data_IF_285550008246
#
_entry.id   IF_285550008246
#
_cell.length_a   1.000
_cell.length_b   1.000
_cell.length_c   1.000
_cell.angle_alpha   90.00
_cell.angle_beta   90.00
_cell.angle_gamma   90.00
#
_symmetry.space_group_name_H-M   'P 1'
#
loop_
_entity.id
_entity.type
_entity.pdbx_description
1 polymer ?
#
# COMPACT_ATOMS: atom_id res chain seq x y z
N UNK A 1 2.18 15.05 -8.18
CA UNK A 1 1.82 14.26 -6.79
C UNK A 1 1.78 12.80 -7.47
N UNK A 2 1.97 12.23 -6.36
CA UNK A 2 2.26 10.91 -6.27
C UNK A 2 1.12 10.15 -6.04
N UNK A 3 0.90 8.64 -6.61
CA UNK A 3 -0.42 8.14 -5.84
C UNK A 3 0.47 6.51 -5.49
N UNK A 4 0.03 5.96 -4.37
CA UNK A 4 -0.06 4.89 -4.23
C UNK A 4 -0.87 3.57 -4.04
N UNK A 5 -0.59 2.54 -4.42
CA UNK A 5 -1.38 1.54 -4.83
C UNK A 5 -0.93 0.15 -4.33
N UNK A 6 -1.63 -0.18 -3.20
CA UNK A 6 -1.41 -1.52 -2.92
C UNK A 6 -2.03 -2.77 -3.40
N UNK A 7 -1.53 -3.86 -3.17
CA UNK A 7 -1.98 -5.37 -3.61
C UNK A 7 -1.57 -6.44 -2.39
N UNK A 8 -2.66 -6.58 -1.92
CA UNK A 8 -2.55 -7.78 -0.49
C UNK A 8 -2.88 -8.99 -0.67
N UNK A 9 -1.98 -9.60 -0.74
CA UNK A 9 -2.46 -11.45 -1.36
C UNK A 9 -2.24 -12.12 -0.33
N UNK A 10 -2.41 -13.01 -0.17
CA UNK A 10 -1.78 -14.29 0.43
C UNK A 10 -0.52 -14.88 1.15
N UNK A 11 0.38 -14.18 0.65
CA UNK A 11 1.74 -14.29 0.15
C UNK A 11 2.65 -13.74 0.51
N UNK A 12 2.11 -12.41 -0.67
CA UNK A 12 2.89 -11.23 -0.40
C UNK A 12 1.53 -9.81 -0.84
N UNK A 13 2.85 -8.70 -0.38
CA UNK A 13 2.10 -7.65 -0.68
C UNK A 13 3.08 -6.57 -0.94
N UNK A 14 2.47 -6.48 -2.36
CA UNK A 14 3.40 -5.08 -2.93
C UNK A 14 2.72 -3.69 -2.83
N UNK A 15 3.58 -2.55 -3.00
CA UNK A 15 2.35 -1.23 -2.58
C UNK A 15 3.69 -0.57 -3.76
N UNK A 16 3.35 0.15 -4.74
CA UNK A 16 3.86 0.94 -5.69
C UNK A 16 3.61 2.24 -5.33
N UNK A 17 4.62 2.80 -5.84
CA UNK A 17 4.84 4.67 -5.97
C UNK A 17 4.66 4.93 -7.10
N UNK A 18 3.37 5.39 -7.97
CA UNK A 18 3.11 5.72 -9.34
C UNK A 18 3.08 7.13 -9.43
N UNK A 19 4.38 8.18 -10.34
CA UNK A 19 4.12 9.12 -10.23
C UNK A 19 2.86 9.83 -10.92
N UNK A 20 2.93 11.12 -11.44
CA UNK A 20 1.65 11.95 -12.33
C UNK A 20 1.30 11.14 -13.34
N UNK A 21 2.03 10.84 -14.13
CA UNK A 21 1.82 9.49 -15.70
C UNK A 21 1.04 8.45 -15.07
N UNK A 22 0.91 8.17 -13.96
CA UNK A 22 0.52 6.85 -13.43
C UNK A 22 1.87 5.54 -13.30
N UNK A 23 2.93 6.07 -13.72
CA UNK A 23 4.28 5.03 -13.93
C UNK A 23 4.55 4.62 -12.87
N UNK A 24 5.13 3.56 -12.47
CA UNK A 24 5.55 2.79 -11.25
C UNK A 24 6.94 3.23 -11.37
N UNK A 25 7.61 4.36 -10.43
CA UNK A 25 8.51 4.56 -9.80
C UNK A 25 9.18 4.05 -8.66
N UNK A 26 8.57 3.25 -7.17
CA UNK A 26 9.30 2.73 -6.72
C UNK A 26 8.06 1.37 -6.09
N UNK A 27 8.49 0.31 -6.10
CA UNK A 27 7.90 -0.66 -5.58
C UNK A 27 8.12 -1.12 -3.94
N UNK A 28 7.32 -1.37 -3.13
CA UNK A 28 7.77 -2.31 -1.64
C UNK A 28 7.09 -3.54 -1.64
N UNK A 29 7.81 -3.99 -1.13
CA UNK A 29 7.30 -5.45 -1.26
C UNK A 29 7.66 -5.73 0.52
N UNK A 30 6.64 -6.73 0.90
CA UNK A 30 6.29 -7.51 2.37
C UNK A 30 6.15 -8.85 2.32
N UNK A 31 6.46 -9.76 2.80
CA UNK A 31 5.82 -11.18 3.30
C UNK A 31 4.35 -10.63 4.01
N UNK A 32 3.23 -11.54 3.51
CA UNK A 32 2.17 -11.15 4.31
C UNK A 32 1.95 -11.90 5.54
N UNK A 33 2.77 -12.91 6.06
CA UNK A 33 2.94 -13.90 7.13
C UNK A 33 3.90 -13.76 7.86
N UNK A 34 4.59 -12.56 7.72
CA UNK A 34 5.97 -12.36 8.27
C UNK A 34 5.33 -11.74 9.58
N UNK A 35 6.12 -12.64 10.70
CA UNK A 35 5.50 -12.43 12.11
C UNK A 35 5.70 -10.68 12.66
N UNK A 36 6.80 -9.52 11.67
CA UNK A 36 7.12 -8.32 11.98
C UNK A 36 6.56 -7.77 10.87
N UNK A 37 5.20 -7.99 10.10
CA UNK A 37 4.88 -7.32 8.94
C UNK A 37 4.43 -5.60 9.58
N UNK A 38 3.65 -5.47 10.41
CA UNK A 38 3.56 -4.10 10.79
C UNK A 38 4.59 -3.51 11.30
N UNK A 39 6.06 -3.88 12.06
CA UNK A 39 6.51 -3.24 12.24
C UNK A 39 7.69 -2.75 11.04
N UNK A 40 7.36 -3.70 10.40
CA UNK A 40 8.35 -2.88 8.62
C UNK A 40 7.81 -2.44 8.09
N UNK A 41 6.52 -2.47 7.56
CA UNK A 41 5.85 -1.99 7.02
C UNK A 41 5.72 -0.14 7.83
N UNK A 42 5.54 0.15 9.03
CA UNK A 42 5.74 1.16 9.84
C UNK A 42 7.33 1.89 9.85
N UNK A 43 7.95 1.23 9.42
CA UNK A 43 9.13 1.47 9.26
C UNK A 43 9.57 2.26 7.38
N UNK A 44 8.93 1.25 6.68
CA UNK A 44 9.03 1.81 5.76
C UNK A 44 7.95 2.93 4.93
N UNK A 45 6.87 2.90 6.15
CA UNK A 45 5.92 4.12 5.81
C UNK A 45 6.43 5.37 5.07
N UNK A 46 7.22 6.24 6.07
CA UNK A 46 7.56 7.35 5.92
C UNK A 46 8.04 7.57 4.58
N UNK A 47 9.00 6.48 3.75
CA UNK A 47 9.48 6.35 2.40
C UNK A 47 8.08 6.33 1.52
N UNK A 48 7.30 5.69 1.64
CA UNK A 48 6.27 5.80 1.18
C UNK A 48 5.68 7.16 0.35
N UNK A 49 5.58 7.72 2.00
CA UNK A 49 4.14 8.78 2.23
C UNK A 49 5.10 9.99 1.57
N UNK A 50 6.51 9.86 0.94
CA UNK A 50 7.22 10.99 0.73
C UNK A 50 7.04 11.83 -0.76
N UNK A 51 7.51 13.06 -0.85
CA UNK A 51 7.10 13.54 -2.34
C UNK A 51 5.66 13.79 -2.44
N UNK A 52 5.29 14.47 -1.82
CA UNK A 52 3.46 15.02 -2.72
C UNK A 52 2.84 13.99 -2.82
N UNK A 53 2.26 12.81 -2.06
CA UNK A 53 1.50 11.76 -2.18
C UNK A 53 0.80 12.18 -1.70
N UNK A 54 -0.62 11.91 -2.54
CA UNK A 54 -1.93 11.93 -2.66
C UNK A 54 -2.11 11.12 -1.25
N UNK A 55 -3.27 11.90 -0.54
CA UNK A 55 -3.91 11.51 0.96
C UNK A 55 -4.49 10.19 0.43
N UNK A 56 -5.07 9.97 -0.37
CA UNK A 56 -5.71 8.59 -0.80
C UNK A 56 -4.80 7.41 -1.33
N UNK A 57 -5.24 5.92 -0.80
CA UNK A 57 -4.18 5.19 -1.47
C UNK A 57 -5.49 3.97 -1.32
N UNK A 58 -5.02 3.47 -3.00
CA UNK A 58 -5.64 2.27 -3.11
C UNK A 58 -5.15 1.11 -2.84
N UNK A 59 -6.31 -0.13 -2.18
CA UNK A 59 -5.62 -0.94 -1.86
C UNK A 59 -6.59 -2.03 -2.60
N UNK A 60 -6.18 -3.43 -3.13
CA UNK A 60 -6.31 -4.51 -3.03
C UNK A 60 -6.12 -5.57 -2.23
N UNK A 61 -6.93 -6.24 -1.91
CA UNK A 61 -7.14 -7.33 -1.03
C UNK A 61 -7.69 -8.63 -1.22
N UNK A 62 -7.15 -9.92 -0.58
CA UNK A 62 -7.42 -10.78 -0.33
C UNK A 62 -7.43 -11.45 1.20
N UNK A 63 -7.01 -10.35 2.05
CA UNK A 63 -6.42 -10.64 3.61
C UNK A 63 -7.34 -9.48 4.48
N UNK A 64 -8.56 -9.83 4.73
CA UNK A 64 -9.37 -8.85 4.62
C UNK A 64 -8.46 -7.99 6.59
N UNK A 65 -8.19 -9.00 7.23
CA UNK A 65 -7.30 -8.65 8.79
C UNK A 65 -6.30 -8.20 8.49
N UNK A 66 -5.57 -8.17 7.50
CA UNK A 66 -4.03 -7.27 7.42
C UNK A 66 -4.36 -6.49 7.10
N UNK A 67 -4.81 -5.99 5.90
CA UNK A 67 -5.84 -4.69 5.23
C UNK A 67 -6.52 -3.82 5.98
N UNK A 68 -7.47 -3.96 7.24
CA UNK A 68 -7.50 -3.46 8.22
C UNK A 68 -6.02 -3.10 9.02
N UNK A 69 -5.44 -3.65 9.07
CA UNK A 69 -4.27 -3.28 10.22
C UNK A 69 -3.59 -2.36 9.25
N UNK A 70 -3.10 -2.43 8.09
CA UNK A 70 -2.39 -1.55 7.43
C UNK A 70 -2.94 -0.03 7.30
N UNK A 71 -4.43 -0.08 7.31
CA UNK A 71 -5.42 1.10 7.46
C UNK A 71 -5.50 1.63 8.21
N UNK A 72 -5.41 1.31 9.21
CA UNK A 72 -5.22 2.10 10.73
C UNK A 72 -4.13 2.72 10.98
N UNK A 73 -2.70 1.95 9.97
CA UNK A 73 -1.27 2.71 10.38
C UNK A 73 -1.36 3.99 9.17
N UNK A 74 -2.11 3.82 8.70
CA UNK A 74 -2.65 5.03 7.08
C UNK A 74 -2.96 6.02 8.04
N UNK A 75 -4.23 5.70 8.08
CA UNK A 75 -5.12 6.27 9.09
C UNK A 75 -4.08 7.35 10.41
N UNK A 76 -3.06 6.27 10.75
CA UNK A 76 -2.68 7.90 12.08
C UNK A 76 -2.00 8.21 10.77
N UNK A 77 -1.10 8.34 10.12
CA UNK A 77 -0.76 9.59 9.38
C UNK A 77 -1.49 10.32 8.45
N UNK A 78 -2.69 10.10 8.65
CA UNK A 78 -3.65 10.82 8.04
C UNK A 78 -3.97 10.74 6.64
N UNK A 79 -3.74 9.62 6.10
CA UNK A 79 -4.43 9.15 5.05
C UNK A 79 -5.36 8.03 4.66
N UNK A 80 -6.30 8.34 3.98
CA UNK A 80 -7.16 7.71 3.55
C UNK A 80 -7.31 6.16 2.40
N UNK A 81 -7.70 5.59 3.27
CA UNK A 81 -7.42 3.81 1.77
C UNK A 81 -8.96 3.46 1.31
N UNK A 82 -9.11 3.04 0.55
CA UNK A 82 -9.97 2.97 -0.36
C UNK A 82 -9.52 1.41 -0.88
N UNK A 83 -10.96 0.60 -0.90
CA UNK A 83 -10.70 -0.71 -1.04
C UNK A 83 -11.08 -1.06 -2.76
N UNK A 84 -10.37 -1.51 -3.50
CA UNK A 84 -10.98 -1.68 -4.88
C UNK A 84 -10.70 -3.43 -5.27
N UNK A 85 -12.45 -3.93 -5.08
CA UNK A 85 -12.21 -4.97 -5.11
C UNK A 85 -11.82 -5.75 -6.84
N UNK A 86 -12.23 -5.27 -7.65
CA UNK A 86 -11.90 -5.64 -9.13
C UNK A 86 -10.45 -4.94 -9.68
N UNK A 87 -9.37 -4.47 -8.77
CA UNK A 87 -8.29 -3.87 -9.16
C UNK A 87 -7.15 -4.98 -9.22
N UNK A 88 -6.43 -5.09 -10.57
CA UNK A 88 -5.45 -6.04 -10.80
C UNK A 88 -4.01 -5.35 -11.13
N UNK A 89 -3.56 -5.20 -10.15
CA UNK A 89 -2.26 -4.36 -10.41
C UNK A 89 -1.30 -5.02 -11.52
N UNK A 90 -1.51 -6.38 -11.93
CA UNK A 90 -1.11 -7.05 -12.66
C UNK A 90 -1.25 -6.54 -14.09
N UNK A 91 -2.27 -5.95 -14.43
CA UNK A 91 -2.58 -5.37 -15.74
C UNK A 91 -1.75 -4.05 -15.94
N UNK A 92 -1.58 -3.36 -15.19
CA UNK A 92 -0.78 -2.03 -15.39
C UNK A 92 0.40 -1.81 -15.49
#
# INVERSE_FOLDING_TARGET
>A
MNYLIGDIGNTNIKICKLNKRFKITKSFLFDTKDKNLLFKFKKKINKMLQDNTSKIVLFSSVVPKVYSKLKEILKSKRFKTREIKEFDLRKL
#
